data_IF_277136783546
#
_entry.id   IF_277136783546
#
_cell.length_a   1.000
_cell.length_b   1.000
_cell.length_c   1.000
_cell.angle_alpha   90.00
_cell.angle_beta   90.00
_cell.angle_gamma   90.00
#
_symmetry.space_group_name_H-M   'P 1'
#
loop_
_entity.id
_entity.type
_entity.pdbx_description
1 polymer ?
#
# COMPACT_ATOMS: atom_id res chain seq x y z
N UNK A 1 -5.49 -0.61 -14.99
CA UNK A 1 -5.74 0.60 -14.18
C UNK A 1 -5.31 1.78 -14.95
N UNK A 2 -6.07 2.54 -15.11
CA UNK A 2 -5.58 4.09 -15.85
C UNK A 2 -4.91 4.71 -14.82
N UNK A 3 -3.69 5.42 -15.04
CA UNK A 3 -2.84 5.80 -13.89
C UNK A 3 -3.86 7.20 -13.40
N UNK A 4 -3.80 7.54 -11.97
CA UNK A 4 -4.21 8.38 -11.07
C UNK A 4 -3.37 9.74 -11.38
N UNK A 5 -4.23 11.10 -11.03
CA UNK A 5 -3.55 12.22 -10.70
C UNK A 5 -2.35 12.48 -9.79
N UNK A 6 -2.20 11.04 -8.72
CA UNK A 6 -1.22 10.92 -7.74
C UNK A 6 -0.72 10.27 -8.80
N UNK A 7 -0.49 9.68 -9.88
CA UNK A 7 0.82 8.74 -10.05
C UNK A 7 1.91 9.64 -10.49
N UNK A 8 3.14 9.38 -9.95
CA UNK A 8 4.50 10.17 -10.13
C UNK A 8 5.33 9.27 -9.88
N UNK A 9 6.83 9.87 -10.22
CA UNK A 9 8.32 8.93 -10.27
C UNK A 9 8.22 7.28 -10.02
N UNK A 10 7.14 7.32 -10.87
CA UNK A 10 7.04 5.97 -11.46
C UNK A 10 6.30 4.56 -10.47
N UNK A 11 5.37 5.31 -9.47
CA UNK A 11 4.72 5.02 -8.47
C UNK A 11 3.19 5.23 -8.95
N UNK A 12 2.73 4.23 -8.24
CA UNK A 12 1.11 4.74 -8.42
C UNK A 12 0.41 4.70 -7.05
N UNK A 13 -0.13 5.59 -6.05
CA UNK A 13 0.01 5.46 -4.94
C UNK A 13 -1.33 5.09 -4.31
N UNK A 14 -2.41 5.00 -5.74
CA UNK A 14 -3.80 5.16 -5.21
C UNK A 14 -3.94 3.29 -5.55
N UNK A 15 -4.42 2.80 -4.48
CA UNK A 15 -5.01 1.26 -4.47
C UNK A 15 -6.28 1.21 -6.18
N UNK A 16 -6.49 0.04 -6.36
CA UNK A 16 -7.05 -0.12 -6.63
C UNK A 16 -8.05 -1.66 -5.70
N UNK A 17 -9.20 -2.08 -6.14
CA UNK A 17 -9.89 -2.96 -4.96
C UNK A 17 -10.25 -4.05 -6.34
N UNK A 18 -9.79 -5.55 -5.71
CA UNK A 18 -10.42 -6.81 -5.96
C UNK A 18 -11.16 -7.43 -5.48
N UNK A 19 -11.77 -8.64 -6.21
CA UNK A 19 -13.06 -9.15 -5.50
C UNK A 19 -12.62 -10.55 -6.23
N UNK A 20 -12.34 -11.26 -4.94
CA UNK A 20 -12.23 -13.01 -4.79
C UNK A 20 -12.89 -13.91 -5.82
N UNK A 21 -13.11 -14.69 -6.06
CA UNK A 21 -14.06 -15.34 -6.51
C UNK A 21 -14.76 -16.46 -5.26
N UNK A 22 -15.95 -16.28 -5.05
CA UNK A 22 -16.40 -16.60 -3.92
C UNK A 22 -16.42 -17.94 -3.58
N UNK A 23 -15.86 -19.07 -4.20
CA UNK A 23 -15.48 -20.43 -3.39
C UNK A 23 -13.55 -20.39 -4.01
N UNK A 24 -13.13 -19.57 -4.12
CA UNK A 24 -11.97 -19.44 -3.45
C UNK A 24 -11.37 -18.65 -2.18
N UNK A 25 -9.98 -19.67 -1.40
CA UNK A 25 -10.05 -18.74 -0.43
C UNK A 25 -8.99 -17.29 -0.34
N UNK A 26 -9.19 -16.56 0.45
CA UNK A 26 -8.62 -15.49 0.56
C UNK A 26 -7.06 -15.99 0.71
N UNK A 27 -6.14 -14.92 -0.14
CA UNK A 27 -5.12 -14.88 -0.52
C UNK A 27 -4.50 -14.84 0.80
N UNK A 28 -4.48 -14.60 1.67
CA UNK A 28 -3.88 -13.60 3.37
C UNK A 28 -4.35 -14.99 3.75
N UNK A 29 -5.48 -15.84 3.81
CA UNK A 29 -5.53 -16.91 4.82
C UNK A 29 -4.79 -18.41 4.48
N UNK A 30 -4.46 -18.55 3.13
CA UNK A 30 -3.62 -19.76 2.89
C UNK A 30 -1.76 -19.51 2.53
N UNK A 31 -1.65 -18.11 2.21
CA UNK A 31 -0.58 -17.90 2.56
C UNK A 31 0.84 -18.18 3.37
N UNK A 32 2.03 -18.54 2.58
CA UNK A 32 2.64 -19.28 3.30
C UNK A 32 3.04 -18.44 5.26
N UNK A 33 3.23 -18.93 6.12
CA UNK A 33 3.71 -18.73 6.99
C UNK A 33 5.22 -18.11 7.32
N UNK A 34 5.45 -17.63 8.37
CA UNK A 34 6.83 -17.01 8.41
C UNK A 34 7.28 -15.31 8.41
N UNK A 35 6.37 -14.95 7.54
CA UNK A 35 6.76 -13.50 7.26
C UNK A 35 5.07 -12.76 7.24
N UNK A 36 5.49 -11.47 7.99
CA UNK A 36 4.30 -10.15 8.33
C UNK A 36 4.77 -8.89 7.70
N UNK A 37 3.58 -8.45 6.70
CA UNK A 37 3.57 -7.18 6.56
C UNK A 37 3.71 -6.04 7.85
N UNK A 38 4.37 -5.70 8.50
CA UNK A 38 3.80 -5.20 9.71
C UNK A 38 4.16 -3.39 9.52
N UNK A 39 4.22 -2.93 7.87
CA UNK A 39 3.67 -1.75 7.91
C UNK A 39 3.64 -1.55 6.45
N UNK A 40 2.42 -0.61 5.67
CA UNK A 40 2.81 -0.02 3.82
C UNK A 40 2.63 1.57 4.32
N UNK A 41 3.96 1.98 4.26
CA UNK A 41 3.88 3.63 4.55
C UNK A 41 3.83 4.34 2.52
N UNK A 42 2.91 5.40 3.03
CA UNK A 42 2.89 6.24 1.55
C UNK A 42 3.64 7.43 2.20
N UNK A 43 4.03 8.11 0.82
CA UNK A 43 4.76 9.44 0.99
C UNK A 43 4.25 10.06 -0.47
N UNK A 44 4.19 11.34 -0.15
CA UNK A 44 3.76 11.70 -1.87
C UNK A 44 4.02 13.99 -1.59
N UNK A 45 3.88 14.26 -2.74
CA UNK A 45 4.33 15.70 -2.49
C UNK A 45 2.87 16.53 -2.30
N UNK A 46 1.42 15.87 -2.64
CA UNK A 46 0.16 16.56 -1.93
C UNK A 46 -0.09 14.82 -1.34
N UNK A 47 0.18 15.30 0.06
CA UNK A 47 -0.33 13.99 1.21
C UNK A 47 -2.03 14.34 1.65
N UNK A 48 -2.27 16.07 1.51
CA UNK A 48 -3.67 15.89 1.79
C UNK A 48 -4.55 15.56 0.67
N UNK A 49 -4.37 15.80 -0.48
CA UNK A 49 -4.92 15.63 -1.68
C UNK A 49 -4.87 13.57 -1.55
N UNK A 50 -3.79 13.31 -1.53
CA UNK A 50 -4.07 11.75 -1.37
C UNK A 50 -4.69 10.78 -0.43
N UNK A 51 -4.36 11.70 1.27
CA UNK A 51 -5.29 11.31 2.52
C UNK A 51 -6.67 11.79 2.27
N UNK A 52 -7.03 12.20 1.72
CA UNK A 52 -8.31 12.69 1.28
C UNK A 52 -8.79 11.71 0.74
N UNK A 53 -8.56 11.31 -0.31
CA UNK A 53 -9.06 10.27 -1.18
C UNK A 53 -8.61 9.01 -0.62
N UNK A 54 -8.12 8.55 -0.03
CA UNK A 54 -8.02 7.50 0.68
C UNK A 54 -9.24 7.47 1.53
N UNK A 55 -9.43 8.06 2.46
CA UNK A 55 -10.47 8.30 3.50
C UNK A 55 -11.78 8.07 3.07
N UNK A 56 -11.75 8.91 1.85
CA UNK A 56 -13.23 8.89 1.01
C UNK A 56 -13.47 7.42 0.89
N UNK A 57 -12.83 6.29 0.30
CA UNK A 57 -12.74 4.74 0.17
C UNK A 57 -12.65 4.14 1.57
N UNK A 58 -12.89 4.80 2.82
CA UNK A 58 -12.91 4.06 3.96
C UNK A 58 -11.60 3.45 4.43
N UNK A 59 -10.29 3.87 3.85
CA UNK A 59 -8.82 3.84 3.96
C UNK A 59 -8.66 4.40 4.89
N UNK A 60 -7.95 3.79 6.20
CA UNK A 60 -7.09 4.53 7.07
C UNK A 60 -5.70 4.31 7.16
N UNK A 61 -5.28 5.52 6.20
CA UNK A 61 -3.39 5.74 5.43
C UNK A 61 -3.23 6.95 5.65
N UNK A 62 -1.90 6.97 6.84
CA UNK A 62 -1.11 8.00 6.79
C UNK A 62 -0.59 8.76 5.92
N UNK A 63 -0.38 9.46 4.97
CA UNK A 63 0.48 9.74 3.77
C UNK A 63 1.21 10.87 4.61
N UNK A 64 2.54 10.96 4.68
CA UNK A 64 3.84 11.62 4.61
C UNK A 64 3.53 12.73 3.93
N UNK A 65 4.48 13.49 4.21
CA UNK A 65 4.92 14.47 2.88
C UNK A 65 6.40 14.31 2.50
N UNK A 66 6.49 14.18 1.38
CA UNK A 66 8.11 13.74 1.03
C UNK A 66 8.02 14.91 -0.77
N UNK A 67 9.19 14.75 -1.28
CA UNK A 67 9.16 15.44 -2.58
C UNK A 67 9.15 14.49 -3.58
N UNK A 68 9.13 13.16 -3.32
CA UNK A 68 8.42 12.44 -4.37
C UNK A 68 7.79 11.52 -4.09
N UNK A 69 6.55 10.43 -4.97
CA UNK A 69 6.15 9.59 -4.61
C UNK A 69 6.85 8.02 -4.05
N UNK A 70 6.40 7.37 -2.94
CA UNK A 70 7.13 6.43 -2.68
C UNK A 70 6.21 5.55 -1.79
N UNK A 71 6.92 4.23 -2.07
CA UNK A 71 5.57 2.94 -1.25
C UNK A 71 6.82 2.57 -0.25
N UNK A 72 6.77 2.57 0.58
CA UNK A 72 7.82 1.59 1.74
C UNK A 72 6.61 0.54 2.10
N UNK A 73 7.43 -0.80 2.10
CA UNK A 73 7.55 -1.68 3.02
C UNK A 73 7.94 -2.05 4.42
N UNK A 74 7.61 -2.81 5.63
CA UNK A 74 8.76 -3.75 6.13
C UNK A 74 7.82 -5.01 6.27
N UNK A 75 8.50 -5.78 5.85
CA UNK A 75 8.37 -7.33 6.51
C UNK A 75 9.21 -7.74 7.51
N UNK A 76 8.24 -8.70 8.43
CA UNK A 76 9.02 -9.32 9.31
C UNK A 76 8.89 -10.78 8.77
N UNK A 77 9.98 -10.92 9.12
CA UNK A 77 11.04 -12.12 8.49
C UNK A 77 11.20 -12.99 9.93
N UNK A 78 11.96 -14.03 9.73
CA UNK A 78 12.31 -15.07 10.77
C UNK A 78 13.90 -14.87 11.16
N UNK A 79 14.23 -14.32 10.10
CA UNK A 79 15.45 -13.63 10.03
C UNK A 79 15.77 -11.96 10.29
N UNK A 80 15.14 -11.64 10.57
CA UNK A 80 15.55 -9.92 10.79
C UNK A 80 14.28 -9.48 10.16
N UNK A 81 13.90 -7.72 10.08
CA UNK A 81 13.35 -7.33 9.46
C UNK A 81 13.76 -7.15 8.03
N UNK A 82 12.69 -7.42 6.76
CA UNK A 82 13.40 -6.24 5.46
C UNK A 82 12.45 -5.59 5.27
N UNK A 83 13.48 -4.19 4.47
CA UNK A 83 12.68 -3.38 4.28
C UNK A 83 12.68 -3.30 2.55
N UNK A 84 11.45 -2.51 1.79
CA UNK A 84 10.91 -2.51 0.63
C UNK A 84 10.77 -1.12 0.23
N UNK A 85 11.64 -0.48 -0.59
CA UNK A 85 11.40 1.15 -1.43
C UNK A 85 11.13 1.33 -2.55
#
# INVERSE_FOLDING_TARGET
>A
GVASTFARDGVEPVPFFIQWAPDSPHPSQDAPKGCELASLEIAHPDPAGLGRLLKQWGIDGRVKQADKAILRATIKTPRGPVYLS
#
